data_IF_416861858033
#
_entry.id   IF_416861858033
#
_cell.length_a   1.000
_cell.length_b   1.000
_cell.length_c   1.000
_cell.angle_alpha   90.00
_cell.angle_beta   90.00
_cell.angle_gamma   90.00
#
_symmetry.space_group_name_H-M   'P 1'
#
loop_
_entity.id
_entity.type
_entity.pdbx_description
1 polymer ?
#
# COMPACT_ATOMS: atom_id res chain seq x y z
N UNK A 1 58.66 10.65 34.58
CA UNK A 1 59.89 9.71 34.04
C UNK A 1 59.18 10.10 32.67
N UNK A 2 60.74 9.90 31.78
CA UNK A 2 60.23 9.88 29.85
C UNK A 2 59.98 8.48 29.34
N UNK A 3 58.88 8.59 28.40
CA UNK A 3 58.34 7.83 27.35
C UNK A 3 59.10 8.38 25.88
N UNK A 4 60.03 8.30 24.99
CA UNK A 4 59.81 8.83 23.96
C UNK A 4 60.28 7.69 22.64
N UNK A 5 60.33 8.07 21.41
CA UNK A 5 60.10 7.12 20.26
C UNK A 5 59.31 6.20 20.29
N UNK A 6 58.77 5.81 18.45
CA UNK A 6 59.21 6.58 17.34
C UNK A 6 58.60 6.64 16.15
N UNK A 7 58.76 7.27 15.19
CA UNK A 7 58.45 6.98 13.99
C UNK A 7 59.34 6.37 12.72
N UNK A 8 58.80 5.94 11.49
CA UNK A 8 59.74 5.41 10.68
C UNK A 8 58.78 5.64 9.44
N UNK A 9 59.36 5.93 8.19
CA UNK A 9 58.72 6.89 7.18
C UNK A 9 59.09 6.40 6.08
N UNK A 10 58.60 5.97 4.54
CA UNK A 10 58.75 5.72 3.01
C UNK A 10 59.29 4.32 2.84
N UNK A 11 58.66 4.10 1.88
CA UNK A 11 59.24 4.38 0.46
C UNK A 11 57.90 4.50 -0.58
N UNK A 12 58.04 5.21 -1.40
CA UNK A 12 56.94 4.82 -3.21
C UNK A 12 57.52 3.81 -4.18
N UNK A 13 56.60 3.19 -4.81
CA UNK A 13 56.75 2.84 -5.59
C UNK A 13 55.76 2.96 -7.40
N UNK A 14 55.69 3.10 -8.49
CA UNK A 14 55.33 3.82 -9.54
C UNK A 14 54.76 2.54 -10.07
N UNK A 15 53.81 3.59 -11.38
CA UNK A 15 53.58 2.86 -12.72
C UNK A 15 53.87 1.82 -13.25
N UNK A 16 53.05 1.01 -13.63
CA UNK A 16 53.13 -0.01 -15.33
C UNK A 16 51.89 0.11 -15.66
N UNK A 17 51.90 0.55 -16.81
CA UNK A 17 50.37 0.79 -17.95
C UNK A 17 50.58 0.04 -19.14
N UNK A 18 49.95 -0.59 -19.77
CA UNK A 18 50.08 -1.86 -20.56
C UNK A 18 48.51 -2.49 -21.19
N UNK A 19 48.18 -1.64 -22.64
CA UNK A 19 47.05 -1.85 -22.97
C UNK A 19 46.68 -3.48 -23.62
N UNK A 20 45.63 -4.38 -23.47
CA UNK A 20 45.38 -5.20 -24.12
C UNK A 20 43.80 -5.14 -25.32
N UNK A 21 44.07 -6.27 -26.15
CA UNK A 21 43.11 -5.86 -27.42
C UNK A 21 41.95 -5.84 -27.36
N UNK A 22 41.00 -4.88 -28.19
CA UNK A 22 39.79 -4.86 -28.44
C UNK A 22 39.67 -6.16 -29.19
N UNK A 23 38.14 -7.38 -28.99
CA UNK A 23 37.61 -7.84 -30.25
C UNK A 23 36.39 -7.35 -30.41
N UNK A 24 36.17 -6.97 -31.57
CA UNK A 24 35.08 -6.39 -32.67
C UNK A 24 34.04 -7.54 -32.93
N UNK A 25 33.06 -7.82 -31.92
CA UNK A 25 32.08 -8.56 -31.64
C UNK A 25 31.04 -8.06 -33.33
N UNK A 26 30.59 -9.27 -33.90
CA UNK A 26 29.63 -8.48 -34.99
C UNK A 26 28.18 -9.20 -34.49
N UNK A 27 27.20 -8.09 -34.45
CA UNK A 27 25.55 -8.63 -34.16
C UNK A 27 25.64 -9.22 -35.62
N UNK A 28 24.50 -10.58 -35.30
CA UNK A 28 23.61 -10.70 -36.24
C UNK A 28 22.32 -10.02 -36.67
N UNK A 29 22.43 -10.74 -38.42
CA UNK A 29 20.69 -9.43 -38.42
C UNK A 29 19.50 -10.52 -37.79
N UNK A 30 18.44 -9.78 -37.81
CA UNK A 30 17.68 -10.57 -37.07
C UNK A 30 16.38 -10.52 -38.74
N UNK A 31 15.20 -11.82 -38.46
CA UNK A 31 14.54 -11.53 -39.35
C UNK A 31 13.10 -11.28 -39.27
N UNK A 32 12.63 -10.21 -40.22
CA UNK A 32 11.32 -9.79 -40.29
C UNK A 32 10.37 -10.56 -40.16
N UNK A 33 9.09 -10.54 -39.34
CA UNK A 33 7.87 -11.31 -39.70
C UNK A 33 6.82 -11.26 -40.51
N UNK A 34 6.31 -12.00 -40.82
CA UNK A 34 5.23 -12.70 -42.32
C UNK A 34 4.03 -11.45 -41.64
N UNK A 35 3.79 -10.78 -43.14
CA UNK A 35 2.42 -10.05 -42.95
C UNK A 35 0.91 -10.48 -43.20
N UNK A 36 0.13 -11.19 -42.11
CA UNK A 36 -1.10 -11.26 -41.91
C UNK A 36 -2.04 -10.34 -42.79
N UNK A 37 -2.88 -10.81 -43.29
CA UNK A 37 -4.16 -10.64 -44.03
C UNK A 37 -5.16 -10.93 -43.09
N UNK A 38 -6.59 -9.51 -43.22
CA UNK A 38 -7.67 -9.98 -42.38
C UNK A 38 -8.50 -10.61 -42.63
N UNK A 39 -9.54 -12.11 -42.33
CA UNK A 39 -10.18 -12.75 -42.66
C UNK A 39 -11.41 -12.57 -42.42
N UNK A 40 -12.37 -12.34 -43.87
CA UNK A 40 -13.63 -11.58 -43.70
C UNK A 40 -14.86 -12.68 -43.17
N UNK A 41 -15.36 -12.27 -42.67
CA UNK A 41 -17.13 -12.90 -42.95
C UNK A 41 -18.10 -12.09 -42.05
N UNK A 42 -19.20 -12.81 -42.74
CA UNK A 42 -20.41 -11.42 -42.46
C UNK A 42 -21.77 -12.32 -41.83
N UNK A 43 -22.63 -11.80 -40.74
CA UNK A 43 -23.85 -12.38 -40.42
C UNK A 43 -24.69 -14.10 -40.92
N UNK A 44 -26.00 -13.72 -40.44
CA UNK A 44 -27.03 -13.31 -39.93
C UNK A 44 -27.85 -13.89 -38.65
N UNK A 45 -28.75 -13.18 -38.34
CA UNK A 45 -29.62 -14.46 -37.18
C UNK A 45 -30.60 -15.47 -38.06
N UNK A 46 -31.04 -15.65 -36.56
CA UNK A 46 -32.21 -16.45 -36.76
C UNK A 46 -33.13 -16.57 -35.69
N UNK A 47 -34.80 -16.48 -35.59
CA UNK A 47 -35.99 -15.57 -35.14
C UNK A 47 -37.31 -16.94 -35.10
N UNK A 48 -37.59 -17.16 -34.03
CA UNK A 48 -39.14 -17.70 -33.74
C UNK A 48 -39.33 -17.88 -32.54
N UNK A 49 -40.39 -18.01 -31.58
CA UNK A 49 -41.53 -17.82 -31.30
C UNK A 49 -42.36 -19.20 -32.26
N UNK A 50 -43.90 -19.69 -31.36
CA UNK A 50 -44.27 -19.50 -30.40
C UNK A 50 -44.86 -20.31 -29.31
N UNK A 51 -45.88 -20.66 -28.61
CA UNK A 51 -47.77 -20.27 -28.29
C UNK A 51 -47.95 -20.41 -27.41
N UNK A 52 -49.03 -20.09 -26.78
CA UNK A 52 -50.50 -20.57 -26.19
C UNK A 52 -50.37 -20.77 -24.51
N UNK A 53 -51.57 -20.51 -24.18
CA UNK A 53 -52.33 -20.94 -22.50
C UNK A 53 -52.86 -21.95 -22.34
N UNK A 54 -53.15 -22.65 -21.52
CA UNK A 54 -54.30 -23.18 -20.97
C UNK A 54 -54.38 -23.50 -19.23
N UNK A 55 -55.34 -23.78 -18.52
CA UNK A 55 -55.41 -23.76 -17.36
C UNK A 55 -55.46 -25.26 -16.89
N UNK A 56 -55.74 -25.57 -15.56
CA UNK A 56 -56.39 -26.10 -14.64
C UNK A 56 -56.54 -27.19 -13.20
N UNK A 57 -56.96 -26.84 -12.07
CA UNK A 57 -56.35 -27.04 -10.97
C UNK A 57 -56.69 -28.56 -10.27
N UNK A 58 -55.77 -28.46 -9.46
CA UNK A 58 -54.95 -29.95 -8.71
C UNK A 58 -54.47 -29.56 -6.92
N UNK A 59 -55.00 -29.65 -5.59
CA UNK A 59 -54.66 -29.57 -5.18
C UNK A 59 -53.83 -30.77 -3.65
N UNK A 60 -52.59 -30.02 -3.73
CA UNK A 60 -51.87 -31.05 -2.50
C UNK A 60 -51.14 -29.97 -1.77
N UNK A 61 -51.05 -30.04 -0.17
CA UNK A 61 -50.76 -29.06 0.20
C UNK A 61 -48.82 -29.81 0.98
N UNK A 62 -48.03 -29.22 0.69
CA UNK A 62 -46.63 -29.43 1.52
C UNK A 62 -46.26 -27.76 1.65
N UNK A 63 -46.21 -27.46 3.00
CA UNK A 63 -45.96 -26.40 3.65
C UNK A 63 -44.25 -26.47 3.42
N UNK A 64 -43.88 -25.74 2.59
CA UNK A 64 -42.49 -25.44 2.06
C UNK A 64 -42.32 -24.31 2.96
N UNK A 65 -41.56 -24.22 4.37
CA UNK A 65 -41.22 -23.12 5.34
C UNK A 65 -40.38 -22.69 4.43
N UNK A 66 -40.14 -21.62 3.50
CA UNK A 66 -39.34 -20.43 3.20
C UNK A 66 -38.74 -19.45 4.34
N UNK A 67 -37.86 -20.04 4.15
CA UNK A 67 -36.44 -19.54 5.23
C UNK A 67 -36.99 -17.73 4.83
N UNK A 68 -37.28 -16.72 5.95
CA UNK A 68 -37.60 -15.42 5.66
C UNK A 68 -36.46 -15.00 4.91
N UNK A 69 -36.37 -14.36 3.99
CA UNK A 69 -35.12 -13.99 3.23
C UNK A 69 -34.15 -13.41 4.27
N UNK A 70 -33.16 -14.32 4.00
CA UNK A 70 -32.19 -13.42 4.98
C UNK A 70 -31.46 -11.90 5.23
N UNK A 71 -32.10 -11.59 6.22
CA UNK A 71 -32.09 -10.06 7.09
C UNK A 71 -30.80 -9.50 6.91
N UNK A 72 -30.11 -9.39 6.00
CA UNK A 72 -28.62 -8.86 5.92
C UNK A 72 -28.20 -7.83 6.54
N UNK A 73 -27.59 -8.36 8.07
CA UNK A 73 -27.34 -7.85 8.94
C UNK A 73 -26.22 -7.02 8.70
N UNK A 74 -26.29 -5.38 8.27
CA UNK A 74 -25.43 -4.60 8.06
C UNK A 74 -24.75 -4.24 9.18
N UNK A 75 -24.04 -4.87 9.73
CA UNK A 75 -22.65 -4.60 10.20
C UNK A 75 -21.53 -4.31 9.34
N UNK A 76 -21.27 -3.38 9.15
CA UNK A 76 -20.34 -2.36 8.23
C UNK A 76 -19.18 -3.45 9.42
N UNK A 77 -18.18 -3.17 8.71
CA UNK A 77 -16.81 -4.48 9.76
C UNK A 77 -16.05 -3.81 10.44
N UNK A 78 -16.54 -3.83 11.64
CA UNK A 78 -15.97 -3.59 13.21
C UNK A 78 -14.33 -3.93 13.03
N UNK A 79 -13.74 -2.48 12.63
CA UNK A 79 -13.17 -2.46 13.34
C UNK A 79 -12.42 -2.34 14.98
N UNK A 80 -11.42 -3.49 15.46
CA UNK A 80 -11.02 -3.89 16.66
C UNK A 80 -10.08 -3.10 17.35
N UNK A 81 -9.90 -2.64 18.34
CA UNK A 81 -8.44 -2.04 18.74
C UNK A 81 -8.60 -2.98 20.18
N UNK A 82 -7.52 -3.39 20.77
CA UNK A 82 -7.05 -4.08 21.98
C UNK A 82 -5.98 -2.92 22.42
N UNK A 83 -6.45 -2.09 23.71
CA UNK A 83 -5.19 -1.07 24.50
C UNK A 83 -3.94 -2.73 25.07
N UNK A 84 -2.74 -1.98 24.93
CA UNK A 84 -1.35 -2.88 25.67
C UNK A 84 -1.41 -2.08 26.80
N UNK A 85 -1.83 -0.42 26.98
CA UNK A 85 -1.24 -0.10 28.24
C UNK A 85 -2.14 1.33 28.92
N UNK A 86 -2.37 1.50 29.89
CA UNK A 86 -3.28 2.58 30.65
C UNK A 86 -3.17 3.84 29.84
N UNK A 87 -1.81 4.28 29.40
CA UNK A 87 -1.72 5.25 28.01
C UNK A 87 -1.87 5.43 26.62
N UNK A 88 -2.57 3.90 26.40
CA UNK A 88 -2.76 3.86 25.04
C UNK A 88 -4.59 4.61 25.01
N UNK A 89 -4.35 5.60 23.56
CA UNK A 89 -5.98 6.19 23.44
C UNK A 89 -6.34 5.18 22.25
N UNK A 90 -7.89 5.38 22.48
CA UNK A 90 -8.50 4.66 21.42
C UNK A 90 -8.60 5.90 19.94
N UNK A 91 -8.25 5.11 18.98
CA UNK A 91 -8.64 6.36 17.68
C UNK A 91 -10.00 6.65 17.68
N UNK A 92 -10.05 7.86 17.39
CA UNK A 92 -11.17 8.66 17.11
C UNK A 92 -10.96 9.28 15.59
N UNK A 93 -12.52 9.99 15.08
CA UNK A 93 -12.24 10.75 14.09
C UNK A 93 -13.02 11.90 14.33
N UNK A 94 -11.72 12.94 13.36
CA UNK A 94 -12.11 14.46 13.57
C UNK A 94 -13.30 14.92 13.21
N UNK A 95 -14.08 14.35 12.83
CA UNK A 95 -15.41 14.40 12.06
C UNK A 95 -16.34 13.48 11.29
N UNK A 96 -17.95 13.18 11.43
CA UNK A 96 -18.37 12.34 10.70
C UNK A 96 -17.82 11.90 9.32
N UNK A 97 -17.32 12.70 8.94
CA UNK A 97 -17.17 12.19 7.53
C UNK A 97 -15.31 12.11 6.91
N UNK A 98 -14.78 11.73 8.40
CA UNK A 98 -12.78 12.22 8.52
C UNK A 98 -12.77 10.39 7.99
N UNK A 99 -11.95 10.32 6.91
CA UNK A 99 -11.30 9.74 6.70
C UNK A 99 -10.64 8.43 7.19
N UNK A 100 -9.73 8.85 8.46
CA UNK A 100 -8.79 8.66 9.10
C UNK A 100 -9.04 8.67 10.61
N UNK A 101 -9.60 8.05 11.81
CA UNK A 101 -8.64 7.90 12.57
C UNK A 101 -7.43 8.45 13.48
N UNK A 102 -7.40 9.25 14.05
CA UNK A 102 -6.53 9.98 14.75
C UNK A 102 -5.44 8.65 15.48
N UNK A 103 -4.50 8.67 15.85
CA UNK A 103 -3.79 7.58 16.72
C UNK A 103 -2.49 9.21 17.61
N UNK A 104 -2.90 8.51 18.95
CA UNK A 104 -2.00 9.22 19.80
C UNK A 104 -1.09 8.33 20.07
N UNK A 105 0.19 9.38 20.44
CA UNK A 105 1.01 8.76 20.60
C UNK A 105 0.46 8.03 22.51
N UNK A 106 1.66 6.87 23.27
CA UNK A 106 1.44 6.44 24.48
C UNK A 106 2.22 6.79 25.15
N UNK A 107 3.38 7.20 24.55
CA UNK A 107 5.14 7.97 25.10
C UNK A 107 5.25 9.31 24.86
N UNK A 108 6.22 9.80 25.98
CA UNK A 108 6.95 10.78 25.74
C UNK A 108 8.16 10.85 24.87
N UNK A 109 8.70 11.63 23.51
CA UNK A 109 9.73 11.64 22.96
C UNK A 109 10.08 12.64 22.04
N UNK A 110 11.28 12.49 21.37
CA UNK A 110 11.69 13.51 20.60
C UNK A 110 11.43 13.03 19.17
N UNK A 111 11.40 13.51 18.26
CA UNK A 111 11.82 13.35 16.51
C UNK A 111 12.78 14.31 16.38
N UNK A 112 14.39 13.69 16.02
CA UNK A 112 15.46 15.13 16.11
C UNK A 112 15.32 15.79 14.41
N UNK A 113 15.51 16.84 14.83
CA UNK A 113 16.08 17.05 13.54
C UNK A 113 16.54 16.36 12.31
N UNK A 114 16.23 16.91 11.06
CA UNK A 114 16.48 16.05 9.75
C UNK A 114 16.10 14.25 10.05
N UNK A 115 15.63 13.96 11.39
CA UNK A 115 16.04 12.59 11.68
C UNK A 115 14.01 12.09 11.32
N UNK A 116 14.03 10.97 12.57
CA UNK A 116 12.90 10.00 12.17
C UNK A 116 12.99 9.18 14.12
N UNK A 117 11.86 8.50 14.02
CA UNK A 117 11.48 8.01 15.30
C UNK A 117 10.23 6.98 15.16
N UNK A 118 10.58 5.80 16.07
CA UNK A 118 8.96 5.26 16.21
C UNK A 118 8.23 5.41 17.39
N UNK A 119 7.17 5.99 17.10
CA UNK A 119 6.47 6.35 18.03
C UNK A 119 5.51 5.11 18.57
N UNK A 120 5.46 4.92 19.77
CA UNK A 120 4.02 4.05 20.26
C UNK A 120 3.03 4.45 20.62
N UNK A 121 1.27 3.46 20.36
CA UNK A 121 0.43 4.03 20.13
C UNK A 121 0.11 3.00 21.47
N UNK A 122 0.76 2.11 21.70
CA UNK A 122 0.49 0.67 23.14
C UNK A 122 -1.15 0.44 22.02
N UNK A 123 -1.42 -0.23 21.04
CA UNK A 123 -2.35 -0.73 20.60
C UNK A 123 -2.08 -1.67 19.94
N UNK A 124 -3.17 -3.03 19.63
CA UNK A 124 -2.91 -3.65 18.51
C UNK A 124 -4.40 -3.61 17.98
N UNK A 125 -4.49 -4.11 17.07
CA UNK A 125 -5.80 -4.01 16.05
C UNK A 125 -5.92 -5.40 15.37
N UNK A 126 -7.56 -5.28 14.70
CA UNK A 126 -7.57 -6.35 14.18
C UNK A 126 -8.54 -5.73 13.05
N UNK A 127 -8.19 -5.40 11.46
CA UNK A 127 -8.73 -4.87 10.60
C UNK A 127 -9.70 -5.37 9.66
N UNK A 128 -10.73 -5.10 8.88
CA UNK A 128 -11.65 -6.00 8.22
C UNK A 128 -10.89 -6.67 6.95
N UNK A 129 -11.00 -7.59 6.48
CA UNK A 129 -10.80 -8.25 5.53
C UNK A 129 -11.23 -7.51 4.17
N UNK A 130 -10.05 -7.61 3.23
CA UNK A 130 -10.05 -6.89 1.78
C UNK A 130 -10.34 -5.17 2.30
N UNK A 131 -9.40 -5.05 3.32
CA UNK A 131 -8.70 -4.17 3.47
C UNK A 131 -7.25 -4.14 4.36
N UNK A 132 -6.55 -2.93 3.96
CA UNK A 132 -5.47 -2.90 5.26
C UNK A 132 -5.69 -1.22 6.10
N UNK A 133 -4.67 -1.03 7.17
CA UNK A 133 -5.03 0.23 7.70
C UNK A 133 -3.46 0.65 7.09
N UNK A 134 -3.48 2.34 6.84
CA UNK A 134 -2.67 2.99 6.10
C UNK A 134 -2.64 4.03 6.92
N UNK A 135 -1.52 3.90 8.09
CA UNK A 135 -0.92 5.39 9.01
C UNK A 135 -0.18 6.36 8.19
N UNK A 136 -1.33 7.44 8.03
CA UNK A 136 -1.42 8.60 7.25
C UNK A 136 -1.15 10.13 8.10
N UNK A 137 -0.05 11.16 7.56
CA UNK A 137 0.09 12.10 8.22
C UNK A 137 -0.52 13.32 8.30
N UNK A 138 -0.99 13.97 9.46
CA UNK A 138 -1.76 14.92 9.65
C UNK A 138 -1.25 16.16 9.38
N UNK A 139 -1.99 16.70 7.94
CA UNK A 139 -1.58 17.99 7.40
C UNK A 139 -0.81 19.27 8.42
N UNK A 140 -1.82 19.32 9.60
CA UNK A 140 -1.37 19.91 10.68
C UNK A 140 -0.19 19.68 11.21
N UNK A 141 0.65 18.86 10.82
CA UNK A 141 2.13 18.68 11.65
C UNK A 141 3.08 18.44 10.54
N UNK A 142 2.55 18.40 8.93
CA UNK A 142 3.17 18.53 8.05
C UNK A 142 3.55 19.49 7.96
N UNK A 143 2.34 20.75 7.94
CA UNK A 143 2.33 22.23 7.21
C UNK A 143 3.76 22.79 8.22
N UNK A 144 3.35 22.72 9.61
CA UNK A 144 3.58 23.13 10.92
C UNK A 144 4.85 23.27 11.71
N UNK A 145 5.23 21.55 11.15
CA UNK A 145 6.53 21.53 11.87
C UNK A 145 6.93 20.27 11.07
N UNK A 146 6.55 20.30 9.77
CA UNK A 146 7.73 19.41 8.65
C UNK A 146 7.46 18.24 8.73
N UNK A 147 6.72 17.37 9.48
CA UNK A 147 6.75 16.27 9.73
C UNK A 147 5.70 15.04 9.23
N UNK A 148 6.46 14.25 8.54
CA UNK A 148 5.60 13.40 7.55
C UNK A 148 5.87 11.69 8.93
N UNK A 149 5.00 10.83 7.84
CA UNK A 149 4.87 9.23 7.90
C UNK A 149 5.35 8.40 7.13
N UNK A 150 6.48 7.90 7.53
CA UNK A 150 7.02 6.66 6.88
C UNK A 150 6.31 5.47 6.62
N UNK A 151 6.54 4.27 6.31
CA UNK A 151 6.10 3.03 6.04
C UNK A 151 4.94 2.77 6.07
N UNK A 152 3.97 2.82 6.83
CA UNK A 152 2.50 3.56 7.06
C UNK A 152 1.50 2.07 6.52
N UNK A 153 2.17 0.87 6.27
CA UNK A 153 1.03 -0.55 6.00
C UNK A 153 1.09 -1.33 6.97
N UNK A 154 -0.13 -1.34 7.57
CA UNK A 154 -0.28 -2.31 8.60
C UNK A 154 -1.38 -3.47 8.26
N UNK A 155 -1.14 -4.67 8.03
CA UNK A 155 -1.32 -5.66 7.17
C UNK A 155 -2.66 -6.30 8.19
N UNK A 156 -4.11 -6.95 7.26
CA UNK A 156 -5.46 -7.45 8.33
C UNK A 156 -5.16 -8.14 9.33
N UNK A 157 -3.79 -8.77 9.28
CA UNK A 157 -3.55 -10.11 10.02
C UNK A 157 -2.87 -9.75 11.15
N UNK A 158 -1.88 -8.73 11.11
CA UNK A 158 -1.23 -8.43 11.59
C UNK A 158 -1.92 -7.71 13.62
N UNK A 159 -1.06 -8.37 14.38
CA UNK A 159 -1.89 -8.24 15.73
C UNK A 159 -0.64 -8.05 16.90
N UNK A 160 0.22 -7.45 16.64
CA UNK A 160 1.67 -6.69 17.02
C UNK A 160 1.22 -5.20 17.86
N UNK A 161 1.92 -4.80 18.44
CA UNK A 161 1.79 -3.29 19.07
C UNK A 161 2.13 -1.83 17.74
N UNK A 162 1.08 -1.66 17.32
CA UNK A 162 1.05 -0.50 16.45
C UNK A 162 1.94 0.60 16.80
N UNK A 163 2.86 1.01 15.80
CA UNK A 163 4.03 2.10 15.81
C UNK A 163 3.60 3.27 14.77
N UNK A 164 4.13 4.33 15.21
CA UNK A 164 3.95 5.53 14.13
C UNK A 164 5.53 5.41 13.80
N UNK A 165 5.80 5.42 12.26
CA UNK A 165 7.40 5.83 12.16
C UNK A 165 7.22 7.67 11.76
N UNK A 166 7.41 8.55 12.78
CA UNK A 166 7.45 9.75 12.08
C UNK A 166 9.02 10.27 11.66
N UNK A 167 8.74 10.82 10.53
CA UNK A 167 10.08 11.40 10.16
C UNK A 167 10.18 13.02 10.33
N UNK A 168 11.12 13.64 10.22
CA UNK A 168 10.86 15.17 10.76
C UNK A 168 11.76 15.92 9.59
N UNK A 169 11.37 16.68 8.65
CA UNK A 169 11.66 17.38 7.66
C UNK A 169 12.48 18.69 8.02
N UNK A 170 12.62 18.88 8.73
CA UNK A 170 12.72 20.72 9.92
C UNK A 170 14.27 20.24 10.50
N UNK A 171 15.05 21.47 10.25
CA UNK A 171 16.16 21.47 11.23
C UNK A 171 15.97 21.73 12.88
N UNK A 172 14.97 21.32 13.03
CA UNK A 172 14.22 21.31 14.67
C UNK A 172 13.45 20.39 15.37
N UNK A 173 14.20 19.79 16.54
CA UNK A 173 13.45 18.66 17.29
C UNK A 173 12.21 19.07 17.68
N UNK A 174 11.29 17.77 17.38
CA UNK A 174 9.87 17.97 17.47
C UNK A 174 9.94 16.67 18.81
N UNK A 175 9.37 17.75 19.40
CA UNK A 175 8.68 16.74 21.33
C UNK A 175 7.51 15.84 20.77
N UNK A 176 7.08 15.36 21.04
CA UNK A 176 5.93 14.05 21.39
C UNK A 176 5.45 13.73 22.97
N UNK A 177 4.38 14.21 23.23
CA UNK A 177 3.78 13.83 24.42
C UNK A 177 2.85 12.75 24.55
N UNK A 178 2.71 12.12 25.41
CA UNK A 178 1.25 11.18 25.82
C UNK A 178 -0.01 11.91 25.41
N UNK A 179 -0.73 10.96 24.47
CA UNK A 179 -1.92 11.29 24.31
C UNK A 179 -1.90 12.43 23.02
N UNK A 180 -0.75 12.85 22.37
CA UNK A 180 -0.30 14.04 21.25
C UNK A 180 -1.11 13.12 20.16
N UNK A 181 -2.15 13.47 19.34
CA UNK A 181 -2.16 13.02 17.89
C UNK A 181 -1.23 12.84 16.47
N UNK A 182 -0.43 11.96 16.28
CA UNK A 182 0.63 12.11 15.90
C UNK A 182 0.21 11.81 14.42
N UNK A 183 -0.47 10.74 13.97
CA UNK A 183 -0.83 10.26 12.59
C UNK A 183 -2.35 10.44 12.49
N UNK A 184 -2.83 9.24 11.53
CA UNK A 184 -4.17 8.93 11.35
C UNK A 184 -4.48 7.71 10.53
N UNK A 185 -5.64 6.87 11.36
CA UNK A 185 -5.44 5.48 10.48
C UNK A 185 -6.17 5.29 9.46
N UNK A 186 -6.12 5.01 8.27
CA UNK A 186 -7.04 5.11 6.83
C UNK A 186 -7.71 3.34 6.61
N UNK A 187 -8.44 3.51 6.81
CA UNK A 187 -9.18 2.00 6.08
C UNK A 187 -9.53 2.12 4.79
N UNK A 188 -8.37 1.22 4.34
CA UNK A 188 -8.30 1.42 2.64
C UNK A 188 -8.76 -0.41 2.17
N UNK A 189 -9.51 -0.09 1.22
CA UNK A 189 -10.11 -1.05 0.62
C UNK A 189 -9.24 -1.40 -0.26
N UNK A 190 -9.03 -3.18 -0.51
CA UNK A 190 -7.56 -3.28 -1.55
C UNK A 190 -8.28 -5.15 -2.08
N UNK A 191 -7.42 -5.07 -3.65
CA UNK A 191 -7.43 -6.26 -4.08
C UNK A 191 -6.06 -6.64 -3.65
N UNK A 192 -6.33 -8.19 -3.44
CA UNK A 192 -5.14 -9.29 -3.38
C UNK A 192 -5.54 -10.42 -4.69
N UNK A 193 -5.33 -10.44 -5.82
CA UNK A 193 -5.12 -11.33 -6.85
C UNK A 193 -4.02 -12.34 -6.50
N UNK A 194 -4.26 -13.47 -7.22
CA UNK A 194 -2.97 -14.32 -7.84
C UNK A 194 -1.96 -13.30 -8.60
N UNK A 195 -0.49 -13.45 -8.25
CA UNK A 195 0.27 -12.95 -9.44
C UNK A 195 0.57 -14.08 -10.97
N UNK A 196 0.18 -13.58 -11.98
CA UNK A 196 0.09 -14.37 -13.13
C UNK A 196 1.25 -14.04 -13.66
N UNK A 197 2.49 -14.42 -14.81
CA UNK A 197 3.20 -14.45 -15.69
C UNK A 197 3.40 -14.30 -17.15
N UNK A 198 3.27 -13.44 -16.99
CA UNK A 198 2.73 -13.11 -19.19
C UNK A 198 3.97 -12.70 -19.82
N UNK A 199 4.31 -13.23 -21.51
CA UNK A 199 4.89 -12.84 -22.54
C UNK A 199 5.16 -11.25 -22.53
N UNK A 200 3.82 -10.87 -22.94
CA UNK A 200 3.36 -9.56 -23.04
C UNK A 200 2.04 -8.81 -22.33
N UNK A 201 1.99 -7.51 -22.12
CA UNK A 201 0.82 -6.29 -21.96
C UNK A 201 -0.26 -5.95 -23.03
N UNK A 202 -1.07 -5.60 -22.26
CA UNK A 202 -1.94 -4.87 -23.34
C UNK A 202 -1.62 -3.49 -23.63
N UNK A 203 -1.91 -2.92 -24.98
CA UNK A 203 -1.50 -1.71 -25.38
C UNK A 203 -2.57 -0.52 -24.93
N UNK A 204 -2.12 0.35 -24.15
CA UNK A 204 -2.98 1.29 -23.18
C UNK A 204 -2.88 2.78 -24.06
N UNK A 205 -3.65 3.89 -23.94
CA UNK A 205 -3.29 5.14 -24.19
C UNK A 205 -2.32 5.87 -23.23
N UNK A 206 -2.03 5.24 -22.34
CA UNK A 206 -0.79 5.92 -21.36
C UNK A 206 0.39 5.11 -22.07
N UNK A 207 0.95 3.83 -22.45
CA UNK A 207 1.70 3.07 -22.62
C UNK A 207 2.86 3.41 -21.65
N UNK A 208 4.03 3.27 -21.69
CA UNK A 208 5.02 3.87 -20.86
C UNK A 208 5.47 5.63 -20.79
N UNK A 209 4.10 6.17 -20.45
CA UNK A 209 4.03 8.17 -19.81
C UNK A 209 4.32 7.54 -18.14
N UNK A 210 5.23 7.46 -17.92
CA UNK A 210 5.51 8.29 -16.42
C UNK A 210 5.91 9.48 -16.09
N UNK A 211 6.72 9.66 -14.19
CA UNK A 211 7.42 10.90 -14.14
C UNK A 211 6.83 12.32 -14.89
N UNK A 212 5.38 12.68 -14.73
CA UNK A 212 5.44 13.95 -15.10
C UNK A 212 5.21 14.38 -16.71
N UNK A 213 5.05 12.76 -17.52
CA UNK A 213 4.98 12.98 -19.08
C UNK A 213 3.20 13.60 -19.18
N UNK A 214 2.67 14.04 -18.50
CA UNK A 214 1.53 14.96 -18.56
C UNK A 214 1.39 16.48 -18.23
N UNK A 215 3.25 16.82 -18.04
CA UNK A 215 3.48 18.37 -17.92
C UNK A 215 3.67 18.36 -16.32
N UNK A 216 3.53 19.89 -16.08
CA UNK A 216 3.41 20.66 -14.78
C UNK A 216 2.59 21.38 -14.17
#
# INVERSE_FOLDING_TARGET
>A
MAGNFGAICSRAAASLFSPRHRRRLLLPSTPTPPRILPFSRRLHPGTLSTTAMASSNGAAATDAVQEPPQKISKLAPLLKVKKLSDKAVLPSRGSALAAGYDLSSAAEMVVPARGKALVPTDLSIAIPEGTYARVAPRSGLALKHSIDVGAGVIDADYRGPVGVILFNHSDADFAVKPGDRIAQMIIEVIATPEVAEVEDLDATVRGEGGFGSTGV
#
